data_IF_397345303966
#
_entry.id   IF_397345303966
#
_cell.length_a   1.000
_cell.length_b   1.000
_cell.length_c   1.000
_cell.angle_alpha   90.00
_cell.angle_beta   90.00
_cell.angle_gamma   90.00
#
_symmetry.space_group_name_H-M   'P 1'
#
loop_
_entity.id
_entity.type
_entity.pdbx_description
1 polymer ?
#
# COMPACT_ATOMS: atom_id res chain seq x y z
N UNK A 1 -37.17 -31.89 4.51
CA UNK A 1 -37.07 -32.56 3.70
C UNK A 1 -35.44 -32.22 3.06
N UNK A 2 -34.87 -33.06 2.06
CA UNK A 2 -33.16 -33.24 2.21
C UNK A 2 -32.96 -32.66 0.93
N UNK A 3 -33.70 -31.50 0.11
CA UNK A 3 -32.85 -31.48 -1.15
C UNK A 3 -32.73 -29.56 -0.47
N UNK A 4 -32.01 -29.33 -1.98
CA UNK A 4 -30.54 -28.17 -1.71
C UNK A 4 -31.42 -26.83 -1.77
N UNK A 5 -33.51 -26.94 -1.59
CA UNK A 5 -34.36 -25.69 -1.65
C UNK A 5 -34.57 -25.97 0.08
N UNK A 6 -34.69 -27.16 0.87
CA UNK A 6 -34.69 -27.10 2.04
C UNK A 6 -33.63 -26.79 2.93
N UNK A 7 -32.44 -26.28 1.93
CA UNK A 7 -31.33 -25.57 2.62
C UNK A 7 -31.31 -23.76 3.23
N UNK A 8 -32.55 -23.39 2.59
CA UNK A 8 -33.02 -22.11 2.34
C UNK A 8 -33.07 -21.72 4.42
N UNK A 9 -34.04 -22.35 4.35
CA UNK A 9 -34.75 -21.98 5.79
C UNK A 9 -34.11 -22.45 6.84
N UNK A 10 -33.43 -23.65 6.58
CA UNK A 10 -32.70 -24.52 8.11
C UNK A 10 -30.88 -24.37 7.52
N UNK A 11 -30.49 -23.49 6.91
CA UNK A 11 -29.28 -23.19 6.73
C UNK A 11 -28.85 -22.18 6.51
N UNK A 12 -28.75 -21.18 5.10
CA UNK A 12 -29.34 -20.36 4.69
C UNK A 12 -29.12 -18.98 5.37
N UNK A 13 -30.66 -18.89 5.61
CA UNK A 13 -31.47 -18.19 6.31
C UNK A 13 -30.69 -17.93 7.77
N UNK A 14 -30.05 -18.34 8.35
CA UNK A 14 -29.53 -18.06 9.70
C UNK A 14 -28.13 -17.88 10.38
N UNK A 15 -27.80 -17.80 8.66
CA UNK A 15 -26.03 -17.53 8.74
C UNK A 15 -25.60 -16.16 8.77
N UNK A 16 -26.70 -15.24 8.37
CA UNK A 16 -26.12 -13.78 9.13
C UNK A 16 -26.03 -13.80 10.00
N UNK A 17 -27.45 -13.97 11.18
CA UNK A 17 -27.21 -14.00 12.10
C UNK A 17 -26.08 -14.41 13.21
N UNK A 18 -25.71 -15.84 12.68
CA UNK A 18 -24.42 -16.53 13.06
C UNK A 18 -23.22 -15.83 12.95
N UNK A 19 -23.09 -14.94 11.98
CA UNK A 19 -21.95 -14.19 11.29
C UNK A 19 -21.92 -12.53 12.07
N UNK A 20 -22.65 -12.79 12.96
CA UNK A 20 -23.01 -11.43 13.39
C UNK A 20 -22.73 -11.37 14.96
N UNK A 21 -23.03 -12.49 15.44
CA UNK A 21 -23.23 -12.86 16.66
C UNK A 21 -20.89 -13.52 16.71
N UNK A 22 -20.42 -13.71 15.44
CA UNK A 22 -18.91 -14.46 15.29
C UNK A 22 -18.46 -13.13 15.59
N UNK A 23 -19.14 -12.15 14.90
CA UNK A 23 -18.49 -10.65 14.85
C UNK A 23 -18.39 -9.97 16.38
N UNK A 24 -19.01 -10.10 16.75
CA UNK A 24 -19.38 -9.53 17.86
C UNK A 24 -18.35 -10.14 19.23
N UNK A 25 -18.37 -11.61 19.24
CA UNK A 25 -17.54 -12.36 19.90
C UNK A 25 -16.18 -11.79 19.58
N UNK A 26 -15.59 -12.01 17.87
CA UNK A 26 -14.28 -11.37 18.30
C UNK A 26 -14.25 -9.62 18.54
N UNK A 27 -15.07 -8.96 18.55
CA UNK A 27 -15.12 -7.93 18.94
C UNK A 27 -14.62 -7.42 20.41
N UNK A 28 -14.89 -8.77 21.15
CA UNK A 28 -14.89 -8.26 22.89
C UNK A 28 -13.94 -9.39 23.18
N UNK A 29 -12.79 -10.38 22.10
CA UNK A 29 -11.47 -10.66 22.53
C UNK A 29 -10.31 -9.75 21.86
N UNK A 30 -10.61 -9.16 20.85
CA UNK A 30 -10.02 -8.24 20.61
C UNK A 30 -10.01 -6.56 20.31
N UNK A 31 -10.81 -6.06 20.37
CA UNK A 31 -11.80 -4.49 20.31
C UNK A 31 -11.68 -4.48 18.52
N UNK A 32 -11.64 -5.18 17.94
CA UNK A 32 -11.74 -4.97 16.75
C UNK A 32 -12.82 -5.40 16.24
N UNK A 33 -13.90 -4.36 16.14
CA UNK A 33 -15.18 -4.50 15.40
C UNK A 33 -15.31 -4.59 14.17
N UNK A 34 -16.15 -5.76 13.48
CA UNK A 34 -16.42 -6.23 11.98
C UNK A 34 -17.96 -6.50 12.12
N UNK A 35 -18.52 -6.14 11.22
CA UNK A 35 -20.45 -6.39 10.46
C UNK A 35 -20.38 -6.64 9.38
N UNK A 36 -21.52 -6.96 9.04
CA UNK A 36 -21.65 -7.32 7.82
C UNK A 36 -21.61 -7.02 6.43
N UNK A 37 -21.31 -5.39 6.83
CA UNK A 37 -20.64 -4.23 5.96
C UNK A 37 -20.11 -3.43 6.76
N UNK A 38 -18.84 -2.87 6.43
CA UNK A 38 -18.18 -1.63 7.23
C UNK A 38 -18.94 -0.87 6.44
N UNK A 39 -19.00 0.76 7.46
CA UNK A 39 -19.23 1.84 6.93
C UNK A 39 -17.72 3.04 7.23
N UNK A 40 -17.41 4.02 6.50
CA UNK A 40 -16.47 5.05 6.93
C UNK A 40 -16.55 6.20 6.15
N UNK A 41 -17.10 7.34 7.05
CA UNK A 41 -17.46 8.76 7.23
C UNK A 41 -19.19 8.56 5.81
N UNK A 42 -19.81 7.38 6.15
CA UNK A 42 -21.42 7.73 5.48
C UNK A 42 -22.08 8.36 5.91
N UNK A 43 -22.44 9.18 7.08
CA UNK A 43 -23.50 9.38 8.07
C UNK A 43 -24.16 10.86 7.41
N UNK A 44 -23.03 11.52 6.60
CA UNK A 44 -23.42 12.77 6.20
C UNK A 44 -23.19 12.81 4.58
N UNK A 45 -22.44 11.55 4.28
CA UNK A 45 -22.22 11.43 2.65
C UNK A 45 -23.72 10.96 1.95
N UNK A 46 -23.01 11.88 0.63
CA UNK A 46 -24.18 12.47 -0.40
C UNK A 46 -23.61 11.15 -1.73
N UNK A 47 -22.44 10.74 -1.87
CA UNK A 47 -21.66 9.98 -2.65
C UNK A 47 -21.18 8.41 -1.88
N UNK A 48 -21.35 7.37 -2.21
CA UNK A 48 -20.62 6.49 -1.22
C UNK A 48 -19.97 5.38 -2.21
N UNK A 49 -18.78 5.50 -2.04
CA UNK A 49 -18.00 3.73 -2.60
C UNK A 49 -18.76 2.44 -2.25
N UNK A 50 -18.46 1.16 -3.10
CA UNK A 50 -18.74 0.34 -2.36
C UNK A 50 -17.74 -0.77 -3.17
N UNK A 51 -17.09 -1.16 -2.20
CA UNK A 51 -15.93 -2.05 -2.42
C UNK A 51 -15.76 -3.50 -1.77
N UNK A 52 -14.44 -4.70 -2.06
CA UNK A 52 -14.29 -5.69 -1.51
C UNK A 52 -12.98 -5.18 -1.47
N UNK A 53 -12.46 -6.35 -0.62
CA UNK A 53 -11.24 -6.95 -0.45
C UNK A 53 -10.07 -4.99 0.15
N UNK A 54 -9.03 -5.39 -0.30
CA UNK A 54 -7.86 -4.18 0.08
C UNK A 54 -8.60 -2.93 -1.02
N UNK A 55 -9.34 -3.04 -1.86
CA UNK A 55 -9.72 -1.68 -2.10
C UNK A 55 -10.11 -0.52 -1.21
N UNK A 56 -10.71 -1.14 -0.48
CA UNK A 56 -11.45 -0.45 0.88
C UNK A 56 -10.73 0.54 1.41
N UNK A 57 -9.77 0.09 1.92
CA UNK A 57 -8.57 1.09 2.93
C UNK A 57 -8.02 2.59 1.28
N UNK A 58 -8.17 1.68 0.25
CA UNK A 58 -7.06 2.77 -0.58
C UNK A 58 -8.41 3.76 -0.90
N UNK A 59 -9.43 2.84 -1.09
CA UNK A 59 -11.10 4.36 -1.03
C UNK A 59 -11.18 5.25 0.17
N UNK A 60 -10.87 4.84 1.41
CA UNK A 60 -11.05 5.47 2.57
C UNK A 60 -9.83 6.16 2.62
N UNK A 61 -8.92 6.19 2.37
CA UNK A 61 -7.83 7.21 1.85
C UNK A 61 -8.13 8.38 1.21
N UNK A 62 -8.52 7.86 0.14
CA UNK A 62 -8.88 8.81 -1.23
C UNK A 62 -10.68 9.47 -0.83
N UNK A 63 -11.36 8.87 0.08
CA UNK A 63 -12.32 9.52 0.79
C UNK A 63 -11.88 10.48 1.90
N UNK A 64 -11.23 10.58 2.63
CA UNK A 64 -10.32 11.41 3.52
C UNK A 64 -9.82 12.61 2.70
N UNK A 65 -9.37 12.46 1.54
CA UNK A 65 -8.41 13.44 0.78
C UNK A 65 -9.72 14.43 0.19
N UNK A 66 -10.35 14.10 -0.41
CA UNK A 66 -12.01 14.59 -1.48
C UNK A 66 -12.48 15.24 0.08
N UNK A 67 -12.68 15.25 0.93
CA UNK A 67 -13.51 15.28 2.33
C UNK A 67 -12.34 16.41 2.48
N UNK A 68 -11.06 16.56 3.08
CA UNK A 68 -10.22 17.73 3.69
C UNK A 68 -9.99 18.50 2.72
N UNK A 69 -9.96 18.35 1.22
CA UNK A 69 -9.37 19.04 0.42
C UNK A 69 -10.28 19.63 -0.63
N UNK A 70 -11.28 18.94 -0.86
CA UNK A 70 -12.56 19.60 -1.71
C UNK A 70 -13.36 19.67 -0.69
N UNK A 71 -13.56 19.63 0.33
CA UNK A 71 -14.81 19.75 0.56
C UNK A 71 -16.35 18.56 0.49
N UNK A 72 -15.76 17.42 0.08
CA UNK A 72 -16.85 16.36 -0.38
C UNK A 72 -17.41 15.62 0.79
N UNK A 73 -18.55 15.30 0.52
CA UNK A 73 -19.73 14.86 1.19
C UNK A 73 -19.68 13.14 0.57
N UNK A 74 -18.41 12.58 0.29
CA UNK A 74 -17.90 11.13 0.30
C UNK A 74 -17.77 10.30 1.40
N UNK A 75 -18.30 8.79 1.08
CA UNK A 75 -18.05 7.46 2.28
C UNK A 75 -17.55 6.28 1.40
N UNK A 76 -17.31 5.58 2.22
CA UNK A 76 -16.79 4.11 1.72
C UNK A 76 -17.80 3.09 2.16
N UNK A 77 -18.03 2.08 1.82
CA UNK A 77 -18.43 1.29 2.37
C UNK A 77 -18.03 -0.09 1.90
N UNK A 78 -17.20 -0.87 2.65
CA UNK A 78 -16.84 -2.17 2.51
C UNK A 78 -17.74 -3.29 2.96
N UNK A 79 -18.16 -4.12 1.82
CA UNK A 79 -18.76 -5.57 1.60
C UNK A 79 -17.68 -6.64 2.58
N UNK A 80 -18.17 -6.90 3.54
CA UNK A 80 -17.48 -8.26 4.43
C UNK A 80 -17.73 -9.19 4.12
N UNK A 81 -19.04 -9.75 3.85
CA UNK A 81 -20.23 -10.27 3.34
C UNK A 81 -20.68 -10.86 2.23
N UNK A 82 -20.23 -11.83 1.37
CA UNK A 82 -20.78 -11.43 -0.31
C UNK A 82 -22.20 -12.61 -0.16
N UNK A 83 -21.70 -14.16 0.47
CA UNK A 83 -23.07 -14.86 0.39
C UNK A 83 -23.18 -15.21 2.06
N UNK A 84 -24.14 -15.52 2.74
CA UNK A 84 -25.44 -15.06 1.98
C UNK A 84 -25.41 -13.35 1.50
N UNK A 85 -26.26 -12.70 0.94
CA UNK A 85 -25.64 -11.34 0.63
C UNK A 85 -26.70 -10.86 1.99
N UNK A 86 -25.72 -9.67 2.49
CA UNK A 86 -26.36 -9.04 3.37
C UNK A 86 -27.77 -8.02 3.04
N UNK A 87 -28.67 -8.08 2.46
CA UNK A 87 -29.51 -7.52 1.46
C UNK A 87 -29.77 -5.59 2.63
N UNK A 88 -30.75 -6.50 3.90
CA UNK A 88 -30.67 -5.55 4.79
C UNK A 88 -29.94 -4.69 4.92
N UNK A 89 -28.71 -4.89 5.23
CA UNK A 89 -27.99 -3.72 5.70
C UNK A 89 -27.23 -2.94 4.23
N UNK A 90 -27.02 -3.47 3.03
CA UNK A 90 -26.95 -2.88 2.19
C UNK A 90 -27.64 -1.97 1.48
N UNK A 91 -29.79 -2.17 1.98
CA UNK A 91 -30.81 -1.23 1.60
C UNK A 91 -30.42 -0.23 2.57
N UNK A 92 -29.94 0.01 3.78
CA UNK A 92 -30.01 0.77 4.77
C UNK A 92 -28.80 1.79 4.18
N UNK A 93 -27.61 1.16 4.49
CA UNK A 93 -26.40 1.92 4.42
C UNK A 93 -26.76 2.90 3.19
N UNK A 94 -27.41 2.47 1.74
CA UNK A 94 -27.35 2.98 0.75
C UNK A 94 -28.39 3.77 -0.08
N UNK A 95 -29.66 3.55 1.40
CA UNK A 95 -30.60 4.37 1.19
C UNK A 95 -30.33 5.91 1.61
N UNK A 96 -31.15 6.43 0.38
CA UNK A 96 -31.01 8.46 0.24
C UNK A 96 -29.63 8.93 -0.08
N UNK A 97 -28.67 7.83 -0.88
CA UNK A 97 -27.45 7.94 -1.04
C UNK A 97 -27.68 9.02 -2.40
N UNK A 98 -27.54 10.12 -3.31
CA UNK A 98 -26.95 10.42 -4.31
C UNK A 98 -26.73 9.09 -5.54
N UNK A 99 -25.19 8.68 -5.49
CA UNK A 99 -24.78 8.19 -6.02
C UNK A 99 -23.75 7.28 -5.65
N UNK A 100 -23.56 6.12 -5.82
CA UNK A 100 -23.07 5.01 -5.52
C UNK A 100 -21.94 4.65 -6.69
N UNK A 101 -20.85 4.51 -5.92
CA UNK A 101 -19.67 3.85 -7.00
C UNK A 101 -19.34 2.46 -6.94
N UNK A 102 -19.92 1.40 -6.98
CA UNK A 102 -19.32 0.04 -6.94
C UNK A 102 -17.96 -0.41 -7.90
N UNK A 103 -17.16 -1.10 -7.21
CA UNK A 103 -16.21 -1.17 -7.68
C UNK A 103 -15.49 -2.28 -7.03
N UNK A 104 -14.91 -3.57 -8.57
CA UNK A 104 -14.63 -4.64 -8.57
C UNK A 104 -13.65 -5.28 -9.28
N UNK A 105 -13.14 -6.16 -8.75
CA UNK A 105 -11.95 -6.59 -9.56
C UNK A 105 -12.36 -7.87 -10.47
N UNK A 106 -13.20 -7.53 -11.37
CA UNK A 106 -14.05 -8.42 -12.13
C UNK A 106 -14.67 -7.32 -13.08
N UNK A 107 -14.42 -8.38 -14.48
CA UNK A 107 -15.43 -7.47 -15.24
C UNK A 107 -16.11 -8.50 -16.49
N UNK A 108 -17.31 -8.44 -16.16
CA UNK A 108 -18.25 -9.89 -16.38
C UNK A 108 -19.09 -9.23 -18.34
N UNK A 109 -18.60 -8.86 -19.15
CA UNK A 109 -18.98 -7.99 -20.16
C UNK A 109 -20.21 -8.49 -20.51
N UNK A 110 -20.40 -9.83 -20.53
CA UNK A 110 -21.37 -10.89 -21.61
C UNK A 110 -22.61 -11.04 -20.15
N UNK A 111 -22.49 -10.41 -18.85
CA UNK A 111 -23.78 -10.26 -17.85
C UNK A 111 -23.88 -8.74 -18.03
N UNK A 112 -25.57 -8.58 -17.44
CA UNK A 112 -26.17 -7.32 -17.56
C UNK A 112 -25.31 -6.45 -16.39
N UNK A 113 -24.77 -7.02 -15.37
CA UNK A 113 -23.56 -5.98 -14.59
C UNK A 113 -22.79 -7.08 -13.85
N UNK A 114 -21.42 -6.38 -13.37
CA UNK A 114 -20.82 -7.06 -12.73
C UNK A 114 -21.84 -7.65 -11.26
N UNK A 115 -21.10 -8.86 -10.69
CA UNK A 115 -21.59 -9.40 -10.00
C UNK A 115 -22.37 -8.65 -8.24
N UNK A 116 -20.82 -7.73 -7.39
CA UNK A 116 -21.29 -6.90 -6.90
C UNK A 116 -22.89 -6.09 -7.05
N UNK A 117 -22.27 -5.38 -8.20
CA UNK A 117 -23.94 -4.37 -8.80
C UNK A 117 -24.64 -4.73 -8.96
N UNK A 118 -25.03 -6.43 -9.71
CA UNK A 118 -26.03 -6.87 -9.73
C UNK A 118 -27.02 -7.25 -8.45
N UNK A 119 -25.79 -7.79 -7.40
CA UNK A 119 -26.97 -8.15 -6.03
C UNK A 119 -27.26 -6.57 -5.21
N UNK A 120 -26.15 -5.75 -5.55
CA UNK A 120 -27.18 -4.37 -5.21
C UNK A 120 -28.11 -3.78 -5.65
N UNK A 121 -27.76 -4.04 -6.84
CA UNK A 121 -29.17 -3.50 -7.77
C UNK A 121 -30.67 -4.99 -7.02
N UNK A 122 -30.26 -5.95 -6.78
CA UNK A 122 -31.43 -6.69 -6.56
C UNK A 122 -31.90 -6.44 -5.55
N UNK A 123 -31.03 -6.05 -4.36
CA UNK A 123 -31.38 -5.88 -3.18
C UNK A 123 -32.04 -4.54 -2.85
N UNK A 124 -31.85 -3.60 -3.57
CA UNK A 124 -32.51 -2.07 -3.79
C UNK A 124 -34.06 -1.96 -4.41
N UNK A 125 -33.84 -2.95 -5.57
CA UNK A 125 -35.14 -3.37 -6.09
C UNK A 125 -36.32 -4.20 -5.54
N UNK A 126 -35.86 -4.67 -4.66
CA UNK A 126 -36.55 -5.81 -3.49
C UNK A 126 -36.42 -4.72 -2.68
N UNK A 127 -36.15 -4.17 -1.93
CA UNK A 127 -36.68 -2.83 -1.28
C UNK A 127 -37.48 -2.04 -1.40
N UNK A 128 -37.67 -1.90 -3.04
CA UNK A 128 -38.78 -1.21 -3.54
C UNK A 128 -40.32 -2.00 -3.20
N UNK A 129 -39.63 -3.24 -3.84
CA UNK A 129 -40.82 -4.19 -3.50
C UNK A 129 -41.46 -4.11 -2.13
N UNK A 130 -40.77 -4.29 -1.16
CA UNK A 130 -40.70 -4.36 0.32
C UNK A 130 -41.86 -3.05 0.66
N UNK A 131 -41.47 -1.48 -0.18
CA UNK A 131 -42.57 -0.86 0.56
C UNK A 131 -43.83 -0.55 -0.08
N UNK A 132 -43.82 -0.93 -1.69
CA UNK A 132 -44.77 -1.20 -2.26
C UNK A 132 -45.84 -2.24 -1.50
N UNK A 133 -45.54 -3.39 -1.16
CA UNK A 133 -46.51 -4.49 -0.79
C UNK A 133 -46.07 -5.44 0.58
N UNK A 134 -45.02 -4.63 1.25
CA UNK A 134 -44.66 -5.00 2.77
C UNK A 134 -43.94 -6.24 2.59
N UNK A 135 -43.16 -6.72 3.69
CA UNK A 135 -41.99 -7.71 3.49
C UNK A 135 -40.92 -7.38 5.21
N UNK A 136 -40.12 -8.93 4.74
CA UNK A 136 -38.94 -8.58 6.09
C UNK A 136 -37.98 -7.36 5.55
N UNK A 137 -37.93 -7.37 4.71
CA UNK A 137 -36.61 -5.76 4.00
C UNK A 137 -36.84 -5.20 4.35
N UNK A 138 -35.97 -3.79 4.80
CA UNK A 138 -36.29 -2.95 4.80
C UNK A 138 -36.69 -1.85 3.71
N UNK A 139 -38.03 -1.28 3.45
CA UNK A 139 -38.96 -0.92 2.52
C UNK A 139 -37.93 0.59 1.68
N UNK A 140 -37.77 0.43 0.97
CA UNK A 140 -37.11 1.54 -0.12
C UNK A 140 -38.12 2.49 -0.60
N UNK A 141 -38.01 4.20 -1.13
CA UNK A 141 -38.99 4.96 -1.86
C UNK A 141 -37.94 4.84 -3.08
N UNK A 142 -38.49 5.43 -4.29
CA UNK A 142 -37.82 6.02 -5.75
C UNK A 142 -37.19 7.00 -5.36
N UNK A 143 -38.11 8.05 -4.22
CA UNK A 143 -36.97 9.14 -4.05
C UNK A 143 -35.40 8.81 -3.02
N UNK A 144 -35.43 7.60 -2.43
CA UNK A 144 -34.08 7.19 -2.08
C UNK A 144 -33.07 6.24 -2.80
N UNK A 145 -33.49 6.08 -3.72
CA UNK A 145 -33.22 5.22 -4.97
C UNK A 145 -31.56 5.82 -5.53
N UNK A 146 -30.41 5.35 -4.94
CA UNK A 146 -29.67 6.10 -5.51
C UNK A 146 -29.30 5.90 -7.07
N UNK A 147 -28.29 6.79 -7.73
CA UNK A 147 -27.93 6.22 -9.19
C UNK A 147 -26.42 5.69 -9.07
N UNK A 148 -26.67 4.55 -9.90
CA UNK A 148 -25.42 3.34 -9.12
C UNK A 148 -24.45 3.51 -10.47
N UNK A 149 -23.27 3.92 -10.34
CA UNK A 149 -21.85 3.94 -11.08
C UNK A 149 -20.78 2.62 -10.92
N UNK A 150 -20.66 1.87 -11.93
CA UNK A 150 -19.79 0.42 -11.42
C UNK A 150 -18.45 0.85 -12.20
N UNK A 151 -17.44 0.74 -11.96
CA UNK A 151 -16.15 0.15 -11.85
C UNK A 151 -14.99 -0.49 -12.05
N UNK A 152 -14.61 -1.62 -12.86
CA UNK A 152 -13.79 -2.64 -13.02
C UNK A 152 -12.20 -2.11 -12.96
N UNK A 153 -11.47 -2.63 -11.80
CA UNK A 153 -10.27 -2.38 -11.80
C UNK A 153 -9.30 -3.36 -11.22
N UNK A 154 -7.98 -3.54 -11.00
CA UNK A 154 -7.40 -4.19 -10.25
C UNK A 154 -7.05 -6.09 -10.97
N UNK A 155 -7.77 -6.01 -12.10
CA UNK A 155 -7.66 -7.82 -12.28
C UNK A 155 -6.31 -7.65 -12.75
N UNK A 156 -6.00 -8.94 -12.92
CA UNK A 156 -4.57 -9.35 -13.08
C UNK A 156 -3.23 -8.62 -11.91
N UNK A 157 -3.64 -8.43 -10.63
CA UNK A 157 -3.25 -7.12 -9.98
C UNK A 157 -2.34 -6.00 -10.59
N UNK A 158 -3.22 -5.54 -11.58
CA UNK A 158 -3.21 -4.54 -11.87
C UNK A 158 -3.32 -3.13 -11.02
N UNK A 159 -2.16 -2.09 -11.22
CA UNK A 159 -2.29 -1.23 -9.82
C UNK A 159 -3.71 -0.42 -9.69
N UNK A 160 -3.95 -0.10 -8.48
CA UNK A 160 -5.19 0.82 -8.13
C UNK A 160 -4.88 1.67 -6.79
N UNK A 161 -4.51 3.22 -7.90
CA UNK A 161 -3.58 3.71 -6.64
C UNK A 161 -4.65 4.93 -7.15
N UNK A 162 -4.52 6.03 -5.54
CA UNK A 162 -4.90 7.34 -5.16
C UNK A 162 -5.72 7.83 -6.55
N UNK A 163 -5.14 8.24 -7.99
CA UNK A 163 -5.98 9.24 -9.05
C UNK A 163 -6.89 8.23 -9.42
N UNK A 164 -6.84 7.11 -9.28
CA UNK A 164 -8.38 6.41 -10.10
C UNK A 164 -9.47 6.43 -8.82
N UNK A 165 -9.01 6.37 -7.77
CA UNK A 165 -10.56 6.12 -6.63
C UNK A 165 -10.59 7.67 -6.96
N UNK A 166 -9.73 8.96 -7.04
CA UNK A 166 -10.32 10.15 -7.36
C UNK A 166 -11.36 10.16 -8.53
N UNK A 167 -10.45 9.79 -10.06
CA UNK A 167 -11.15 9.87 -11.50
C UNK A 167 -12.71 9.19 -10.59
N UNK A 168 -12.86 7.94 -10.22
CA UNK A 168 -14.30 7.56 -10.40
C UNK A 168 -15.51 8.79 -9.46
N UNK A 169 -14.74 9.18 -8.48
CA UNK A 169 -15.54 10.27 -7.32
C UNK A 169 -16.03 11.40 -9.19
N UNK A 170 -14.59 12.09 -9.55
CA UNK A 170 -15.06 12.74 -10.54
C UNK A 170 -15.97 12.21 -11.18
N UNK A 171 -15.72 10.94 -11.96
CA UNK A 171 -16.68 10.84 -13.17
C UNK A 171 -18.23 10.82 -13.04
N UNK A 172 -18.53 10.11 -10.79
CA UNK A 172 -19.63 10.15 -10.40
C UNK A 172 -20.37 11.55 -10.44
N UNK A 173 -19.78 12.33 -10.20
CA UNK A 173 -20.39 13.54 -9.57
C UNK A 173 -20.25 14.59 -10.98
N UNK A 174 -19.86 14.41 -12.08
CA UNK A 174 -19.55 15.40 -13.29
C UNK A 174 -19.11 16.13 -13.39
N UNK A 175 -17.87 15.87 -13.04
CA UNK A 175 -16.54 16.69 -12.75
C UNK A 175 -15.14 16.36 -13.77
N UNK A 176 -15.41 14.79 -14.94
CA UNK A 176 -14.82 14.23 -15.60
C UNK A 176 -15.37 13.77 -16.67
N UNK A 177 -14.83 13.12 -17.80
CA UNK A 177 -15.13 12.33 -18.47
C UNK A 177 -14.53 11.01 -18.66
N UNK A 178 -14.86 9.93 -19.24
CA UNK A 178 -14.27 8.73 -19.68
C UNK A 178 -13.18 9.70 -20.73
N UNK A 179 -12.30 8.56 -21.03
CA UNK A 179 -11.00 8.33 -22.79
C UNK A 179 -12.00 9.16 -24.27
N UNK A 180 -12.83 8.02 -23.55
CA UNK A 180 -13.42 8.39 -25.00
C UNK A 180 -14.54 9.60 -25.27
N UNK A 181 -15.06 10.23 -23.96
CA UNK A 181 -15.58 11.63 -24.31
C UNK A 181 -16.86 11.94 -23.71
N UNK A 182 -17.27 10.37 -23.35
CA UNK A 182 -18.39 10.59 -22.37
C UNK A 182 -18.59 10.41 -21.18
N UNK A 183 -19.81 10.82 -20.56
CA UNK A 183 -19.91 11.20 -18.96
C UNK A 183 -21.15 11.08 -18.69
N UNK A 184 -21.07 11.04 -17.16
CA UNK A 184 -22.43 10.83 -16.10
C UNK A 184 -23.61 11.67 -17.21
N UNK A 185 -23.36 12.71 -17.54
CA UNK A 185 -24.81 13.36 -17.88
C UNK A 185 -24.70 13.01 -19.25
N UNK A 186 -24.59 12.09 -20.16
CA UNK A 186 -24.42 11.34 -21.15
C UNK A 186 -25.55 9.90 -21.04
N UNK A 187 -25.81 9.66 -19.90
CA UNK A 187 -26.30 8.31 -19.04
C UNK A 187 -25.04 7.44 -18.58
N UNK A 188 -24.37 7.48 -19.43
CA UNK A 188 -22.60 6.28 -18.56
C UNK A 188 -23.07 6.32 -17.24
N UNK A 189 -22.63 5.16 -16.98
CA UNK A 189 -22.24 4.84 -15.82
C UNK A 189 -21.15 3.80 -15.23
N UNK A 190 -20.61 2.93 -16.76
CA UNK A 190 -19.55 2.30 -16.57
C UNK A 190 -17.96 3.21 -16.72
N UNK A 191 -17.32 2.79 -16.18
CA UNK A 191 -15.94 2.75 -16.34
C UNK A 191 -15.04 2.11 -16.02
N UNK A 192 -13.43 2.44 -16.15
CA UNK A 192 -12.23 0.94 -16.13
C UNK A 192 -11.15 2.06 -15.26
N UNK A 193 -10.76 1.47 -14.26
CA UNK A 193 -9.59 1.99 -13.64
C UNK A 193 -8.40 1.06 -13.62
N UNK A 194 -7.29 2.31 -13.85
CA UNK A 194 -6.20 1.67 -13.83
C UNK A 194 -5.27 1.44 -15.17
N UNK A 195 -6.22 1.18 -16.03
CA UNK A 195 -5.92 0.76 -17.93
C UNK A 195 -6.27 1.42 -18.62
N UNK A 196 -5.27 1.52 -19.59
CA UNK A 196 -5.77 2.12 -20.98
C UNK A 196 -6.84 1.59 -22.01
N UNK A 197 -7.78 2.39 -21.76
CA UNK A 197 -9.40 1.78 -22.22
C UNK A 197 -9.67 3.40 -22.52
N UNK A 198 -10.66 2.91 -23.30
CA UNK A 198 -11.51 4.11 -24.04
C UNK A 198 -12.84 4.71 -22.59
N UNK A 199 -12.79 3.74 -21.77
CA UNK A 199 -14.15 4.18 -20.86
C UNK A 199 -12.85 4.13 -19.01
N UNK A 200 -11.73 4.38 -19.86
CA UNK A 200 -10.90 5.26 -18.58
C UNK A 200 -11.47 6.42 -17.89
N UNK A 201 -11.20 6.48 -16.15
CA UNK A 201 -11.27 7.68 -15.89
C UNK A 201 -9.86 7.45 -14.56
N UNK A 202 -9.63 8.60 -14.68
CA UNK A 202 -8.30 9.03 -13.98
C UNK A 202 -8.54 10.47 -13.75
N UNK A 203 -8.01 10.87 -12.36
CA UNK A 203 -7.96 12.24 -12.08
C UNK A 203 -6.99 13.03 -12.14
N UNK A 204 -6.40 13.99 -12.35
CA UNK A 204 -5.30 14.55 -12.66
C UNK A 204 -4.59 15.07 -11.66
N UNK A 205 -5.31 14.52 -10.37
CA UNK A 205 -4.22 14.32 -8.84
C UNK A 205 -4.06 13.22 -8.61
N UNK A 206 -2.55 13.53 -8.35
CA UNK A 206 -1.73 11.88 -7.88
C UNK A 206 -1.17 12.13 -6.13
N UNK A 207 -2.07 12.43 -5.26
CA UNK A 207 -1.17 12.41 -4.47
C UNK A 207 -0.89 10.68 -3.92
N UNK A 208 0.02 10.92 -2.68
CA UNK A 208 0.45 9.56 -2.17
C UNK A 208 -0.47 9.09 -1.12
N UNK A 209 -1.12 9.78 -0.80
CA UNK A 209 -1.91 9.14 0.18
C UNK A 209 -1.12 8.82 1.30
N UNK A 210 -0.24 8.50 1.22
CA UNK A 210 0.85 8.25 2.59
C UNK A 210 0.56 9.23 3.69
N UNK A 211 0.15 8.46 5.15
CA UNK A 211 0.43 9.15 6.64
C UNK A 211 1.14 10.40 6.63
N UNK A 212 1.03 11.75 7.16
CA UNK A 212 2.04 12.73 7.05
C UNK A 212 3.34 12.39 7.77
N UNK A 213 4.51 12.49 7.57
CA UNK A 213 5.97 11.99 8.30
C UNK A 213 5.78 10.78 7.85
N UNK A 214 5.31 9.54 6.80
CA UNK A 214 5.68 8.35 6.35
C UNK A 214 7.21 8.93 5.38
N UNK A 215 7.69 7.92 5.29
CA UNK A 215 9.05 7.52 4.39
C UNK A 215 9.02 6.22 3.92
N UNK A 216 9.00 6.57 2.65
CA UNK A 216 8.57 5.64 1.45
C UNK A 216 10.18 5.59 0.76
N UNK A 217 10.27 4.09 1.18
CA UNK A 217 11.56 3.19 0.12
C UNK A 217 11.35 2.85 -0.90
N UNK A 218 12.19 2.94 -2.09
CA UNK A 218 11.76 1.68 -3.13
C UNK A 218 13.51 1.37 -3.15
N UNK A 219 13.41 -0.11 -3.30
CA UNK A 219 14.73 -0.70 -3.70
C UNK A 219 14.83 -1.23 -4.77
N UNK A 220 16.16 -0.61 -5.63
CA UNK A 220 16.06 -1.36 -7.14
C UNK A 220 17.08 -1.74 -7.26
N UNK A 221 17.08 -3.06 -7.82
CA UNK A 221 17.78 -4.26 -8.02
C UNK A 221 18.04 -5.29 -8.81
N UNK A 222 18.57 -6.20 -8.99
CA UNK A 222 18.54 -7.43 -9.85
C UNK A 222 18.07 -8.47 -9.65
N UNK A 223 17.33 -9.18 -10.10
CA UNK A 223 16.97 -11.09 -9.58
C UNK A 223 18.20 -11.46 -8.76
N UNK A 224 18.49 -12.15 -8.03
CA UNK A 224 19.69 -12.71 -7.31
C UNK A 224 20.44 -11.88 -6.24
N UNK A 225 19.93 -10.87 -6.10
CA UNK A 225 21.67 -9.97 -5.62
C UNK A 225 21.07 -9.64 -4.06
N UNK A 226 19.92 -10.66 -3.59
CA UNK A 226 19.89 -10.61 -2.00
C UNK A 226 18.56 -9.29 -1.89
N UNK A 227 18.44 -8.65 -2.66
CA UNK A 227 17.40 -7.68 -2.29
C UNK A 227 16.17 -7.62 -1.42
N UNK A 228 15.62 -8.90 -2.13
CA UNK A 228 14.32 -8.84 -1.04
C UNK A 228 15.03 -9.15 0.37
N UNK A 229 15.84 -10.04 0.68
CA UNK A 229 16.33 -10.48 1.91
C UNK A 229 16.72 -9.07 2.96
N UNK A 230 17.74 -8.53 2.16
CA UNK A 230 17.50 -6.98 2.45
C UNK A 230 16.79 -5.71 2.51
N UNK A 231 15.20 -5.85 2.02
CA UNK A 231 14.20 -5.42 2.18
C UNK A 231 13.52 -5.64 3.78
N UNK A 232 13.98 -6.95 3.60
CA UNK A 232 13.09 -7.61 5.02
C UNK A 232 13.74 -7.07 6.22
N UNK A 233 15.17 -7.34 6.28
CA UNK A 233 16.18 -6.57 7.14
C UNK A 233 15.72 -5.32 7.43
N UNK A 234 15.42 -4.56 6.56
CA UNK A 234 15.25 -3.17 6.82
C UNK A 234 13.92 -3.19 8.49
N UNK A 235 12.86 -4.17 7.10
CA UNK A 235 11.19 -4.07 7.84
C UNK A 235 11.65 -4.47 9.73
N UNK A 236 12.57 -5.69 9.83
CA UNK A 236 12.99 -6.10 10.71
C UNK A 236 13.16 -5.16 11.79
N UNK A 237 14.49 -4.33 11.45
CA UNK A 237 15.40 -3.17 12.19
C UNK A 237 14.38 -2.12 12.64
N UNK A 238 13.31 -1.43 11.51
CA UNK A 238 12.71 -0.48 11.70
C UNK A 238 11.50 -0.93 12.48
N UNK A 239 11.27 -2.57 12.64
CA UNK A 239 10.40 -2.83 13.38
C UNK A 239 11.16 -2.48 15.17
N UNK A 240 12.04 -2.73 15.39
CA UNK A 240 12.64 -2.49 16.32
C UNK A 240 12.78 -1.32 17.09
N UNK A 241 13.10 -0.58 16.13
CA UNK A 241 12.58 0.70 16.57
C UNK A 241 11.59 1.24 16.87
N UNK A 242 10.54 0.87 15.91
CA UNK A 242 9.01 0.95 16.33
C UNK A 242 9.00 0.39 18.11
N UNK A 243 9.34 -0.66 18.13
CA UNK A 243 9.10 -1.40 19.44
C UNK A 243 9.45 -0.17 20.64
N UNK A 244 10.71 0.09 20.54
CA UNK A 244 11.47 1.00 20.99
C UNK A 244 11.21 2.34 21.55
N UNK A 245 10.21 3.30 20.50
CA UNK A 245 9.92 4.26 20.19
C UNK A 245 8.49 4.31 20.96
N UNK A 246 7.44 2.81 21.11
CA UNK A 246 6.27 2.94 22.13
C UNK A 246 6.92 2.62 23.13
N UNK A 247 7.95 2.08 23.99
CA UNK A 247 8.02 1.83 25.05
C UNK A 247 8.43 3.13 25.88
N UNK A 248 9.34 4.05 25.38
CA UNK A 248 10.20 5.37 25.57
C UNK A 248 8.71 5.92 25.76
N UNK A 249 7.83 5.95 25.56
CA UNK A 249 6.49 6.80 25.28
C UNK A 249 5.19 6.18 25.88
N UNK A 250 4.73 5.02 26.41
CA UNK A 250 3.98 4.14 26.65
C UNK A 250 2.70 5.12 26.65
N UNK A 251 1.73 4.67 25.54
CA UNK A 251 0.04 5.10 25.66
C UNK A 251 -0.27 3.41 25.55
N UNK A 252 -1.79 3.38 25.97
CA UNK A 252 -2.44 2.00 25.67
C UNK A 252 -3.85 2.30 25.39
N UNK A 253 -4.50 1.42 24.44
CA UNK A 253 -5.43 1.44 24.18
C UNK A 253 -6.60 0.70 24.96
N UNK A 254 -7.83 1.32 24.45
CA UNK A 254 -8.88 0.45 25.29
C UNK A 254 -8.99 -0.48 26.46
N UNK A 255 -8.03 -1.27 25.42
CA UNK A 255 -7.45 -2.93 26.15
C UNK A 255 -6.41 -3.11 26.89
N UNK A 256 -5.78 -1.68 27.13
CA UNK A 256 -4.34 -1.62 28.29
C UNK A 256 -3.25 -2.69 27.53
N UNK A 257 -3.52 -2.40 25.85
CA UNK A 257 -2.70 -2.77 24.98
C UNK A 257 -1.37 -1.77 25.27
N UNK A 258 -0.13 -1.63 25.12
CA UNK A 258 1.07 -1.15 23.89
C UNK A 258 0.42 -0.67 22.90
N UNK A 259 0.11 0.62 22.56
CA UNK A 259 -0.05 1.45 21.42
C UNK A 259 1.19 1.44 20.34
N UNK A 260 1.17 1.11 19.12
CA UNK A 260 2.21 1.04 17.88
C UNK A 260 2.72 2.48 17.29
N UNK A 261 3.72 2.84 17.96
CA UNK A 261 4.29 4.58 17.09
C UNK A 261 4.72 4.40 15.85
N UNK A 262 4.76 3.44 15.23
CA UNK A 262 5.40 3.13 13.91
C UNK A 262 5.03 1.58 13.14
N UNK A 263 4.29 2.20 11.97
CA UNK A 263 3.48 1.28 11.13
C UNK A 263 4.78 1.02 10.12
N UNK A 264 4.70 -0.30 9.77
CA UNK A 264 5.60 -1.02 8.53
C UNK A 264 4.73 -1.55 7.43
N UNK A 265 5.22 -1.28 6.47
CA UNK A 265 4.14 -1.83 5.01
C UNK A 265 5.45 -2.01 3.82
N UNK A 266 5.21 -3.31 3.31
CA UNK A 266 6.72 -4.00 2.16
C UNK A 266 5.46 -4.06 1.68
N UNK A 267 5.86 -4.30 0.07
CA UNK A 267 5.02 -4.56 -1.16
C UNK A 267 6.60 -4.90 -2.46
N UNK A 268 6.79 -6.10 -1.87
CA UNK A 268 8.11 -6.83 -2.90
C UNK A 268 7.48 -6.81 -4.54
N UNK A 269 7.77 -6.46 -5.19
CA UNK A 269 7.48 -7.17 -6.87
C UNK A 269 9.05 -7.77 -7.17
N UNK A 270 8.28 -8.69 -7.96
CA UNK A 270 8.96 -10.16 -8.96
C UNK A 270 8.63 -10.29 -9.82
N UNK A 271 9.45 -10.11 -11.24
CA UNK A 271 9.87 -10.77 -12.31
C UNK A 271 9.23 -11.96 -12.69
N UNK A 272 8.42 -12.36 -13.79
CA UNK A 272 8.41 -13.74 -13.64
C UNK A 272 9.37 -14.78 -13.76
N UNK A 273 10.43 -13.82 -14.21
CA UNK A 273 12.02 -14.42 -14.37
C UNK A 273 12.31 -15.08 -13.21
N UNK A 274 13.06 -16.36 -12.73
CA UNK A 274 14.02 -16.68 -11.68
C UNK A 274 15.24 -15.67 -11.22
N UNK A 275 16.13 -15.12 -12.14
CA UNK A 275 16.62 -14.26 -11.80
C UNK A 275 17.23 -13.36 -13.20
N UNK A 276 17.95 -12.29 -12.93
CA UNK A 276 18.60 -11.42 -13.77
C UNK A 276 17.43 -10.32 -14.61
N UNK A 277 16.28 -10.41 -13.80
CA UNK A 277 15.68 -9.45 -13.85
C UNK A 277 15.39 -8.49 -13.26
N UNK A 278 14.67 -6.79 -13.37
CA UNK A 278 14.83 -5.81 -12.65
C UNK A 278 13.64 -6.38 -11.56
N UNK A 279 13.92 -5.87 -10.06
CA UNK A 279 13.43 -6.24 -9.02
C UNK A 279 13.40 -5.03 -8.45
N UNK A 280 12.10 -4.58 -7.56
CA UNK A 280 11.93 -3.18 -7.08
C UNK A 280 10.87 -4.12 -5.60
N UNK A 281 11.56 -3.21 -4.33
CA UNK A 281 10.69 -3.83 -3.24
C UNK A 281 10.53 -2.13 -3.10
N UNK A 282 9.11 -1.96 -2.41
CA UNK A 282 9.04 -1.01 -1.37
C UNK A 282 8.71 -1.29 -0.61
N UNK A 283 8.95 -0.33 0.79
CA UNK A 283 8.78 0.24 1.95
C UNK A 283 8.47 1.38 2.63
N UNK A 284 6.81 1.71 2.78
CA UNK A 284 6.86 2.38 4.01
C UNK A 284 6.74 2.18 5.31
N UNK A 285 7.32 3.48 6.03
CA UNK A 285 7.36 3.26 7.03
C UNK A 285 6.58 4.66 7.70
N UNK A 286 6.01 5.01 8.55
CA UNK A 286 4.95 5.29 9.21
C UNK A 286 4.34 5.74 10.79
N UNK A 287 4.19 7.36 11.17
CA UNK A 287 3.73 7.42 12.39
C UNK A 287 2.13 7.09 12.39
N UNK A 288 1.75 6.71 11.88
CA UNK A 288 0.57 5.90 11.53
C UNK A 288 0.39 5.11 10.54
N UNK A 289 -0.94 4.26 10.84
CA UNK A 289 -1.22 3.18 10.03
C UNK A 289 -1.24 3.20 8.59
N UNK A 290 -0.79 2.56 7.51
CA UNK A 290 -0.44 2.73 6.15
C UNK A 290 -1.73 1.95 5.83
N UNK A 291 -2.56 2.19 5.05
CA UNK A 291 -3.92 2.20 4.40
C UNK A 291 -3.68 1.59 3.04
N UNK A 292 -2.96 2.94 1.69
CA UNK A 292 -2.64 2.91 0.95
C UNK A 292 -1.80 1.67 0.28
N UNK A 293 -2.32 0.92 -0.72
CA UNK A 293 -1.89 -0.18 -0.67
C UNK A 293 -1.94 0.00 -2.53
N UNK A 294 -1.02 0.24 -2.68
CA UNK A 294 -0.47 0.17 -4.71
C UNK A 294 0.69 0.47 -5.22
N UNK A 295 1.62 0.56 -5.77
CA UNK A 295 2.79 0.83 -6.56
C UNK A 295 2.68 2.25 -5.78
N UNK A 296 4.09 2.64 -5.28
CA UNK A 296 4.88 4.10 -5.10
C UNK A 296 5.11 5.11 -5.96
N UNK A 297 4.32 5.93 -5.93
CA UNK A 297 4.88 6.47 -7.39
C UNK A 297 5.36 8.03 -6.87
N UNK A 298 5.70 8.00 -5.27
CA UNK A 298 6.21 8.92 -4.00
C UNK A 298 7.16 8.23 -3.16
N UNK A 299 8.35 8.46 -3.49
CA UNK A 299 9.20 7.74 -1.99
C UNK A 299 10.26 9.02 -2.07
N UNK A 300 10.98 8.67 -1.04
CA UNK A 300 11.36 9.62 -0.56
C UNK A 300 12.96 9.67 -0.12
N UNK A 301 13.57 8.15 -0.56
CA UNK A 301 14.59 7.29 -0.52
C UNK A 301 14.37 6.08 -1.35
N UNK A 302 15.84 6.45 -2.87
CA UNK A 302 15.63 5.00 -3.76
C UNK A 302 17.14 4.56 -3.20
N UNK A 303 17.00 3.33 -2.85
CA UNK A 303 18.35 2.36 -2.63
C UNK A 303 18.49 1.43 -4.23
N UNK A 304 19.35 2.10 -4.79
CA UNK A 304 19.83 1.54 -6.43
C UNK A 304 21.26 0.54 -6.21
N UNK A 305 20.91 -0.91 -6.16
CA UNK A 305 21.97 -1.81 -5.63
C UNK A 305 22.44 -2.00 -7.03
N UNK A 306 21.76 -1.37 -8.08
CA UNK A 306 22.19 -1.83 -9.92
C UNK A 306 23.02 -0.56 -10.19
N UNK A 307 24.24 -1.02 -10.73
CA UNK A 307 25.02 0.00 -10.59
C UNK A 307 24.93 0.05 -12.58
N UNK A 308 24.51 -0.32 -13.01
CA UNK A 308 23.78 0.07 -14.40
C UNK A 308 22.29 0.13 -15.10
N UNK A 309 21.91 0.32 -13.75
CA UNK A 309 19.89 0.93 -13.45
C UNK A 309 19.95 1.93 -14.61
N UNK A 310 20.30 2.77 -14.85
CA UNK A 310 20.65 4.00 -15.90
C UNK A 310 20.59 3.74 -17.04
N UNK A 311 21.01 2.39 -17.18
CA UNK A 311 21.28 2.18 -18.66
C UNK A 311 20.22 1.40 -19.79
N UNK A 312 19.45 0.76 -18.22
CA UNK A 312 17.82 -0.17 -19.10
C UNK A 312 16.53 0.30 -17.88
N UNK A 313 16.58 1.35 -16.72
CA UNK A 313 15.47 1.35 -16.64
C UNK A 313 15.54 2.81 -15.79
N UNK A 314 15.05 3.47 -15.39
CA UNK A 314 14.84 4.97 -14.47
C UNK A 314 14.35 4.54 -13.22
N UNK A 315 15.88 4.31 -12.58
CA UNK A 315 15.60 4.70 -10.55
C UNK A 315 15.66 5.86 -10.17
N UNK A 316 15.34 7.23 -11.05
CA UNK A 316 14.80 8.37 -10.30
C UNK A 316 12.98 8.51 -10.31
N UNK A 317 12.31 7.37 -11.05
CA UNK A 317 10.81 7.61 -11.18
C UNK A 317 10.22 7.87 -9.61
N UNK A 318 9.37 8.82 -9.60
CA UNK A 318 8.14 8.93 -8.19
C UNK A 318 9.20 9.31 -7.58
N UNK A 319 10.38 10.14 -7.29
CA UNK A 319 10.96 10.24 -6.45
C UNK A 319 10.62 12.02 -6.20
N UNK A 320 10.14 11.81 -4.71
CA UNK A 320 10.20 13.01 -4.45
C UNK A 320 11.34 14.60 -4.27
N UNK A 321 10.74 15.55 -4.53
CA UNK A 321 11.91 16.66 -4.83
C UNK A 321 12.33 16.69 -3.35
N UNK A 322 14.10 16.59 -3.34
CA UNK A 322 14.90 16.88 -2.44
C UNK A 322 14.84 16.01 -2.44
N UNK A 323 14.75 14.43 -2.69
CA UNK A 323 14.54 12.66 -2.18
C UNK A 323 15.92 12.28 -2.20
N UNK A 324 16.49 11.50 -2.05
CA UNK A 324 17.50 10.86 -1.57
C UNK A 324 17.87 9.73 -2.74
N UNK A 325 19.13 9.82 -3.68
CA UNK A 325 19.30 8.74 -4.55
C UNK A 325 20.39 8.01 -3.75
N UNK A 326 20.66 6.62 -3.08
CA UNK A 326 21.65 5.76 -2.97
C UNK A 326 22.20 5.03 -4.43
N UNK A 327 22.78 5.27 -5.14
CA UNK A 327 23.62 4.19 -6.06
C UNK A 327 24.64 3.59 -5.67
N UNK A 328 24.78 1.86 -6.56
CA UNK A 328 25.60 1.11 -6.57
C UNK A 328 27.04 1.84 -7.39
N UNK A 329 28.07 2.29 -6.69
CA UNK A 329 29.48 2.44 -7.49
C UNK A 329 30.69 2.57 -6.69
N UNK A 330 31.77 2.11 -7.71
CA UNK A 330 33.14 2.11 -7.07
C UNK A 330 33.87 3.42 -7.54
N UNK A 331 32.94 4.09 -8.45
CA UNK A 331 34.14 4.92 -9.57
C UNK A 331 33.66 6.51 -8.39
N UNK A 332 34.79 7.57 -8.67
CA UNK A 332 34.54 8.58 -7.71
C UNK A 332 32.92 9.18 -8.13
N UNK A 333 32.90 10.31 -7.05
CA UNK A 333 31.74 11.13 -7.46
C UNK A 333 31.38 11.44 -9.22
N UNK A 334 32.84 12.41 -9.39
CA UNK A 334 32.73 12.92 -10.65
C UNK A 334 32.47 12.51 -12.19
N UNK A 335 33.27 10.81 -11.70
CA UNK A 335 32.85 9.96 -12.80
C UNK A 335 31.50 9.79 -13.04
N UNK A 336 30.84 8.85 -11.91
CA UNK A 336 29.55 8.74 -11.68
C UNK A 336 28.70 9.79 -11.87
N UNK A 337 28.44 10.73 -11.93
CA UNK A 337 28.17 11.99 -11.98
C UNK A 337 27.95 11.99 -13.75
N UNK A 338 29.62 11.62 -14.06
CA UNK A 338 29.26 11.80 -15.86
C UNK A 338 28.40 10.29 -16.37
N UNK A 339 28.28 9.65 -15.82
CA UNK A 339 27.72 8.37 -15.72
C UNK A 339 25.98 8.17 -16.38
N UNK A 340 25.38 9.55 -15.23
CA UNK A 340 24.44 9.84 -15.30
C UNK A 340 23.63 10.55 -16.62
N UNK A 341 22.66 9.85 -17.07
CA UNK A 341 22.22 10.31 -18.95
C UNK A 341 21.60 12.05 -18.53
N UNK A 342 22.23 12.96 -19.49
CA UNK A 342 21.79 14.19 -19.27
C UNK A 342 20.87 14.80 -19.26
N UNK A 343 19.39 13.94 -19.30
CA UNK A 343 17.94 13.88 -19.52
C UNK A 343 17.58 14.10 -17.33
N UNK A 344 18.36 13.21 -17.19
CA UNK A 344 18.55 12.65 -15.81
C UNK A 344 18.67 13.80 -14.72
N UNK A 345 20.20 13.80 -15.61
CA UNK A 345 21.01 15.06 -14.77
C UNK A 345 20.21 16.25 -14.26
N UNK A 346 19.34 16.56 -15.36
CA UNK A 346 18.76 17.68 -15.60
C UNK A 346 17.85 17.81 -14.44
N UNK A 347 16.96 16.49 -14.58
CA UNK A 347 15.64 16.21 -13.60
C UNK A 347 16.41 16.17 -12.18
N UNK A 348 17.42 15.91 -11.55
CA UNK A 348 18.26 15.78 -10.62
C UNK A 348 18.34 17.25 -10.01
N UNK A 349 18.58 18.44 -11.02
CA UNK A 349 19.34 19.05 -10.63
C UNK A 349 17.70 20.13 -10.13
N UNK A 350 16.68 20.44 -11.78
CA UNK A 350 15.24 20.89 -10.84
C UNK A 350 14.76 19.95 -9.84
N UNK A 351 14.72 19.19 -9.48
CA UNK A 351 14.06 18.91 -8.41
C UNK A 351 15.03 18.50 -7.14
N UNK A 352 15.98 19.01 -7.22
CA UNK A 352 17.08 19.14 -5.80
C UNK A 352 17.21 17.57 -5.16
N UNK A 353 17.32 16.90 -6.55
CA UNK A 353 17.32 15.03 -5.87
C UNK A 353 18.95 15.12 -5.15
N UNK A 354 19.08 14.37 -3.84
CA UNK A 354 20.39 14.04 -3.54
C UNK A 354 20.63 12.86 -3.81
N UNK A 355 22.15 13.07 -4.83
CA UNK A 355 23.03 11.61 -5.14
C UNK A 355 23.62 11.63 -4.38
N UNK A 356 23.73 9.89 -4.06
CA UNK A 356 24.66 9.30 -3.18
C UNK A 356 25.35 7.98 -3.83
N UNK A 357 26.85 8.04 -3.63
CA UNK A 357 27.75 6.75 -4.06
C UNK A 357 27.89 5.68 -2.84
N UNK A 358 27.82 4.50 -3.09
CA UNK A 358 27.86 3.71 -2.45
C UNK A 358 28.78 2.25 -2.89
N UNK A 359 30.15 1.96 -3.17
CA UNK A 359 30.70 0.57 -3.52
C UNK A 359 30.33 -0.32 -3.05
N UNK A 360 29.12 -1.36 -3.00
CA UNK A 360 27.97 -2.34 -2.37
C UNK A 360 29.09 -3.34 -2.54
N UNK A 361 29.65 -3.72 -3.56
CA UNK A 361 30.15 -5.11 -4.08
C UNK A 361 31.75 -4.81 -3.29
N UNK A 362 32.22 -3.69 -3.37
CA UNK A 362 33.62 -3.59 -2.62
C UNK A 362 33.37 -3.74 -1.16
N UNK A 363 32.46 -3.23 -0.22
CA UNK A 363 32.29 -3.40 1.12
C UNK A 363 31.99 -5.10 1.64
N UNK A 364 31.16 -5.15 0.32
CA UNK A 364 30.78 -6.99 0.70
C UNK A 364 31.93 -8.22 0.64
N UNK A 365 32.74 -7.57 -0.59
CA UNK A 365 34.19 -8.46 -1.23
C UNK A 365 34.81 -8.20 0.18
N UNK A 366 34.70 -7.14 0.78
CA UNK A 366 36.28 -6.53 2.06
C UNK A 366 35.38 -7.50 3.20
N UNK A 367 34.05 -8.32 3.27
CA UNK A 367 33.84 -8.34 4.27
C UNK A 367 33.22 -10.00 4.43
N UNK A 368 33.75 -10.56 3.37
CA UNK A 368 33.40 -12.19 3.31
C UNK A 368 34.15 -12.77 2.54
N UNK A 369 34.83 -13.69 2.20
CA UNK A 369 35.65 -14.71 1.25
C UNK A 369 34.99 -15.81 0.42
N UNK A 370 33.75 -15.40 0.86
CA UNK A 370 32.56 -16.38 0.02
C UNK A 370 31.84 -15.73 -1.16
N UNK A 371 32.32 -16.02 -2.36
CA UNK A 371 31.64 -15.29 -3.55
C UNK A 371 30.24 -15.32 -3.66
N UNK A 372 29.58 -16.58 -2.95
CA UNK A 372 27.82 -16.57 -3.35
C UNK A 372 27.76 -15.17 -1.97
N UNK A 373 27.76 -15.07 -1.14
CA UNK A 373 27.80 -13.65 -0.15
C UNK A 373 27.88 -12.67 -0.76
N UNK A 374 28.97 -13.14 -1.01
CA UNK A 374 30.09 -11.23 -1.86
C UNK A 374 28.37 -10.70 -3.18
N UNK A 375 28.06 -11.15 -3.27
CA UNK A 375 26.76 -11.26 -4.64
C UNK A 375 25.72 -10.09 -3.99
N UNK A 376 25.48 -11.56 -2.51
CA UNK A 376 23.87 -11.37 -2.07
C UNK A 376 23.94 -10.37 -0.68
N UNK A 377 25.05 -10.31 -0.07
CA UNK A 377 25.48 -8.98 1.15
C UNK A 377 26.02 -7.55 1.00
N UNK A 378 25.95 -7.51 -0.50
CA UNK A 378 25.96 -5.94 -0.73
C UNK A 378 24.77 -5.15 -0.55
N UNK A 379 23.67 -5.78 -0.49
CA UNK A 379 22.36 -4.81 0.22
C UNK A 379 22.48 -4.37 1.21
N UNK A 380 22.95 -5.11 2.65
CA UNK A 380 23.50 -4.77 3.88
C UNK A 380 23.58 -3.39 4.17
N UNK A 381 24.59 -3.16 2.58
CA UNK A 381 25.73 -1.99 2.95
C UNK A 381 24.68 -0.80 2.86
N UNK A 382 23.44 -0.48 1.84
CA UNK A 382 22.57 0.09 1.47
C UNK A 382 21.47 0.51 3.26
N UNK A 383 21.14 -0.45 3.62
CA UNK A 383 20.62 -0.66 4.80
C UNK A 383 21.37 0.55 5.95
N UNK A 384 22.40 0.78 5.98
CA UNK A 384 22.86 1.87 6.40
C UNK A 384 22.97 3.65 5.89
N UNK A 385 22.50 3.10 4.59
CA UNK A 385 22.43 4.02 3.70
C UNK A 385 20.84 4.69 3.79
N UNK A 386 19.94 3.94 4.03
CA UNK A 386 19.01 4.24 4.08
C UNK A 386 18.53 5.51 5.36
N UNK A 387 19.23 4.98 6.96
CA UNK A 387 19.20 5.62 7.98
C UNK A 387 19.98 6.92 7.83
N UNK A 388 21.36 6.85 7.21
CA UNK A 388 22.14 7.90 6.89
C UNK A 388 21.44 8.99 6.14
N UNK A 389 20.61 8.86 5.21
CA UNK A 389 19.77 9.87 3.95
C UNK A 389 18.88 9.84 4.10
N UNK A 390 18.01 9.36 4.90
CA UNK A 390 16.45 9.81 5.42
C UNK A 390 16.51 10.58 6.84
N UNK A 391 15.52 11.01 6.96
CA UNK A 391 15.04 11.50 8.21
C UNK A 391 14.89 10.91 9.19
N UNK A 392 14.51 9.56 9.34
CA UNK A 392 14.31 8.55 10.20
C UNK A 392 14.31 8.55 11.76
N UNK A 393 16.26 8.62 12.02
CA UNK A 393 16.73 9.08 13.05
C UNK A 393 16.51 10.50 13.89
N UNK A 394 16.36 11.33 13.10
CA UNK A 394 16.19 12.95 13.58
C UNK A 394 14.51 12.79 13.83
N UNK A 395 13.62 12.17 13.23
CA UNK A 395 12.59 12.36 13.60
C UNK A 395 11.79 11.41 14.28
N UNK A 396 12.83 10.42 15.38
CA UNK A 396 12.42 9.69 16.08
C UNK A 396 13.46 10.27 17.43
N UNK A 397 14.05 10.80 17.15
CA UNK A 397 15.31 11.73 18.29
C UNK A 397 16.29 9.85 18.59
N UNK A 398 16.92 9.62 17.39
CA UNK A 398 17.59 8.42 17.51
C UNK A 398 19.00 8.80 17.73
N UNK A 399 19.94 8.57 18.10
CA UNK A 399 21.16 8.73 18.87
C UNK A 399 22.33 7.67 17.83
N UNK A 400 23.34 8.29 17.86
CA UNK A 400 24.46 7.46 16.53
C UNK A 400 24.63 5.91 17.64
N UNK A 401 24.97 5.88 18.98
CA UNK A 401 25.15 4.86 20.09
C UNK A 401 23.88 4.00 19.66
N UNK A 402 22.72 4.76 20.10
CA UNK A 402 21.69 3.77 20.40
C UNK A 402 21.75 2.95 18.78
N UNK A 403 21.57 3.51 17.80
CA UNK A 403 21.41 3.38 16.30
C UNK A 403 22.58 2.42 15.85
N UNK A 404 23.71 2.45 16.73
CA UNK A 404 24.90 1.50 16.39
C UNK A 404 24.66 0.00 17.66
N UNK A 405 23.74 -0.11 18.49
CA UNK A 405 23.65 -1.46 19.49
C UNK A 405 22.46 -1.87 18.77
N UNK A 406 21.29 -1.42 18.21
CA UNK A 406 20.09 -1.82 17.74
C UNK A 406 20.72 -2.81 16.42
N UNK A 407 21.41 -2.06 15.88
CA UNK A 407 21.97 -2.66 14.62
C UNK A 407 22.53 -3.80 14.38
N UNK A 408 23.59 -3.71 15.41
CA UNK A 408 24.32 -4.29 16.80
C UNK A 408 23.61 -6.01 16.46
N UNK A 409 22.39 -6.11 17.87
CA UNK A 409 21.91 -6.45 18.21
C UNK A 409 21.25 -7.54 17.70
N UNK A 410 20.43 -6.86 16.67
CA UNK A 410 19.75 -7.29 15.17
C UNK A 410 20.60 -8.25 14.43
N UNK A 411 21.92 -7.83 13.85
CA UNK A 411 22.79 -8.73 13.26
C UNK A 411 23.14 -9.91 13.35
N UNK A 412 23.52 -9.76 15.40
CA UNK A 412 23.86 -10.54 15.96
C UNK A 412 23.16 -11.68 16.08
N UNK A 413 21.95 -11.50 16.51
CA UNK A 413 20.75 -12.37 16.73
C UNK A 413 20.28 -13.48 15.17
N UNK A 414 20.59 -12.27 14.12
CA UNK A 414 19.88 -12.93 13.20
C UNK A 414 21.30 -13.59 12.11
N UNK A 415 22.46 -13.38 12.39
CA UNK A 415 23.94 -13.89 11.83
C UNK A 415 24.57 -14.82 13.00
N UNK A 416 24.31 -14.40 13.79
CA UNK A 416 25.30 -14.75 15.16
C UNK A 416 25.37 -16.51 15.55
N UNK A 417 24.30 -17.26 14.91
CA UNK A 417 24.03 -18.56 14.74
C UNK A 417 24.76 -18.86 13.97
N UNK A 418 25.13 -18.35 12.73
CA UNK A 418 25.94 -19.07 11.84
C UNK A 418 27.43 -18.42 11.73
N UNK A 419 27.36 -17.64 12.85
CA UNK A 419 28.82 -17.24 13.18
C UNK A 419 29.62 -18.08 14.06
N UNK A 420 28.76 -18.75 15.08
CA UNK A 420 28.99 -19.21 16.09
C UNK A 420 29.40 -21.03 16.13
N UNK A 421 29.42 -21.17 14.43
CA UNK A 421 29.77 -22.35 13.92
C UNK A 421 31.17 -22.72 13.44
N UNK A 422 32.30 -21.84 13.61
CA UNK A 422 32.95 -21.25 12.52
C UNK A 422 34.06 -20.10 13.47
N UNK A 423 34.63 -20.69 14.71
CA UNK A 423 35.86 -19.76 15.14
C UNK A 423 35.28 -17.95 15.18
N UNK A 424 34.51 -17.59 15.93
CA UNK A 424 33.99 -16.38 16.41
C UNK A 424 35.25 -14.74 16.55
N UNK A 425 36.46 -15.18 15.92
CA UNK A 425 37.64 -13.64 15.83
C UNK A 425 36.86 -12.82 14.47
N UNK A 426 37.02 -13.73 13.32
CA UNK A 426 37.02 -13.19 12.05
C UNK A 426 35.46 -13.01 11.78
N UNK A 427 34.50 -13.16 12.03
CA UNK A 427 32.99 -12.81 11.95
C UNK A 427 32.97 -11.26 12.43
N UNK A 428 33.10 -11.06 14.21
CA UNK A 428 32.92 -10.06 14.74
C UNK A 428 33.61 -9.17 13.95
N UNK A 429 35.00 -8.87 13.44
CA UNK A 429 35.69 -8.40 12.61
C UNK A 429 34.89 -7.82 11.41
N UNK A 430 34.30 -8.52 10.90
CA UNK A 430 33.22 -8.45 9.40
C UNK A 430 31.93 -7.59 9.72
N UNK A 431 31.51 -7.90 11.16
CA UNK A 431 30.56 -6.80 11.65
C UNK A 431 30.86 -5.49 11.71
N UNK A 432 31.40 -4.95 12.44
CA UNK A 432 32.38 -3.95 12.46
C UNK A 432 32.61 -3.53 11.29
N UNK A 433 33.38 -3.58 10.51
CA UNK A 433 33.59 -3.47 8.91
C UNK A 433 32.21 -3.07 8.04
N UNK A 434 31.02 -3.83 8.14
CA UNK A 434 30.37 -3.51 7.36
C UNK A 434 29.43 -2.43 7.98
N UNK A 435 29.21 -1.84 9.04
CA UNK A 435 29.20 -0.64 10.11
C UNK A 435 29.62 0.48 10.28
N UNK A 436 30.82 0.44 10.01
CA UNK A 436 31.95 1.77 10.05
C UNK A 436 31.69 2.39 8.97
N UNK A 437 31.68 1.36 7.61
CA UNK A 437 31.51 2.09 6.57
C UNK A 437 30.35 2.38 5.78
N UNK A 438 29.56 1.75 5.78
CA UNK A 438 27.91 1.75 5.07
C UNK A 438 27.52 3.12 4.96
N UNK A 439 27.71 4.04 6.55
CA UNK A 439 27.49 5.39 6.71
C UNK A 439 28.36 6.41 6.23
N UNK A 440 29.32 5.80 6.55
CA UNK A 440 30.75 6.87 6.22
C UNK A 440 31.59 6.89 4.84
N UNK A 441 31.06 5.71 4.02
CA UNK A 441 31.41 5.63 2.64
C UNK A 441 30.56 5.95 1.81
N UNK A 442 29.85 7.00 1.75
CA UNK A 442 28.78 7.58 1.44
C UNK A 442 29.20 8.80 1.03
N UNK A 443 29.47 8.89 -0.16
CA UNK A 443 30.05 10.20 -1.32
C UNK A 443 29.10 10.68 -1.68
N UNK A 444 28.54 12.21 -0.96
CA UNK A 444 27.49 13.19 -1.71
C UNK A 444 28.08 13.61 -3.40
N UNK A 445 27.34 13.30 -4.44
CA UNK A 445 27.74 14.28 -5.35
C UNK A 445 27.36 15.40 -5.54
#
# INVERSE_FOLDING_TARGET
>A
MNGCIARRDNFSEPILGMLEQCYEEFAQLTGRRYRLISEYRTEDADTVFVSLGCAAENVECACDYLREQRNAKVGSIHINVIRPFPEAAVINALRGKKNVIVIERTDEALAGDNPLGRDIRTALSKGLESGKHGGDLPSLTDAEMPRIFRGSYGMGSRDFRPEHSLGAYEFATGQTKRKDGRSAEDGESYFTLGIDHPYSVISKDTPSLLPNGAIAVRFHSIGGWGMITTGKNLGEIVGKFGQIISERNPSYDDLGQLEDKLFIMANPKYGSEKKGAPTNYFLTVAPERILVNCELNHVDVVLCCDPKAFTHCNPLDGINKGGSLVWESSETPETAWQRIPAHHRAFIKENNIRVFILPGFEIARDATSRADLQLRMQGNSFLGAFFRVSSFLKDHNIGEEEYHQIVHDQYEKKFGPLWQGRGGVEYESDARRFRARGGNSIRRN
#
